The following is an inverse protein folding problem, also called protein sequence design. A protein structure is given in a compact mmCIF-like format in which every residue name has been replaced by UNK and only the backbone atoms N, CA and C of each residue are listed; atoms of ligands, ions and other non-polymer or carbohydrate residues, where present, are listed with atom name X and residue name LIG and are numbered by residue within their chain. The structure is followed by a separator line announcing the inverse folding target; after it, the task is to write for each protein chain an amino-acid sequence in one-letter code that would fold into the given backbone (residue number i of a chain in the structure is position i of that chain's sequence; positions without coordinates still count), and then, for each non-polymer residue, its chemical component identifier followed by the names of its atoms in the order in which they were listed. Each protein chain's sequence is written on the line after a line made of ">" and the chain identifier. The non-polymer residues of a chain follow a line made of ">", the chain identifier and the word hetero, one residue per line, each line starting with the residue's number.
data_IF_490372919308
#
_entry.id   IF_490372919308
#
_cell.length_a   1.000
_cell.length_b   1.000
_cell.length_c   1.000
_cell.angle_alpha   90.00
_cell.angle_beta   90.00
_cell.angle_gamma   90.00
#
_symmetry.space_group_name_H-M   'P 1'
#
loop_
_entity.id
_entity.type
_entity.pdbx_description
1 polymer ?
#
# COMPACT_ATOMS: atom_id res chain seq x y z
N UNK A 1 18.46 13.50 -53.97
CA UNK A 1 17.95 14.05 -53.22
C UNK A 1 16.82 13.37 -51.79
N UNK A 2 16.43 12.84 -51.36
CA UNK A 2 15.40 12.25 -50.43
C UNK A 2 14.91 13.31 -50.09
N UNK A 3 13.60 13.52 -50.61
CA UNK A 3 12.48 14.19 -50.71
C UNK A 3 11.79 14.02 -49.81
N UNK A 4 11.33 14.66 -48.77
CA UNK A 4 11.06 14.26 -46.97
C UNK A 4 10.29 13.61 -46.75
N UNK A 5 10.89 12.06 -46.62
CA UNK A 5 11.03 10.59 -46.14
C UNK A 5 9.92 10.74 -45.11
N UNK A 6 9.77 11.95 -44.49
CA UNK A 6 8.85 12.23 -43.50
C UNK A 6 7.67 13.10 -43.37
N UNK A 7 7.55 13.48 -45.01
CA UNK A 7 6.23 14.62 -45.17
C UNK A 7 4.80 13.83 -44.44
N UNK A 8 4.89 12.63 -44.96
CA UNK A 8 3.49 12.08 -44.52
C UNK A 8 3.53 11.35 -42.86
N UNK A 9 4.30 11.54 -41.99
CA UNK A 9 4.60 11.19 -40.67
C UNK A 9 3.16 11.50 -39.71
N UNK A 10 2.39 12.55 -39.75
CA UNK A 10 1.31 12.98 -39.11
C UNK A 10 -0.04 11.80 -40.03
N UNK A 11 -0.03 10.67 -40.64
CA UNK A 11 -0.78 9.51 -41.44
C UNK A 11 -0.45 8.40 -40.47
N UNK A 12 0.78 8.21 -39.99
CA UNK A 12 1.42 7.46 -38.71
C UNK A 12 1.05 7.72 -37.40
N UNK A 13 0.90 8.65 -37.25
CA UNK A 13 0.80 9.46 -35.80
C UNK A 13 -0.73 8.40 -34.89
N UNK A 14 -0.53 7.27 -34.50
CA UNK A 14 -1.32 7.02 -33.92
C UNK A 14 -1.86 7.90 -32.58
N UNK A 15 -2.24 8.21 -32.20
CA UNK A 15 -2.70 9.14 -30.99
C UNK A 15 -2.86 7.63 -30.48
N UNK A 16 -2.41 7.46 -29.09
CA UNK A 16 -2.83 7.02 -28.41
C UNK A 16 -3.94 7.17 -27.73
N UNK A 17 -4.96 6.07 -27.34
CA UNK A 17 -6.50 6.63 -26.92
C UNK A 17 -6.14 6.84 -25.41
N UNK A 18 -5.05 8.47 -25.22
CA UNK A 18 -5.17 8.43 -23.99
C UNK A 18 -5.84 9.36 -23.01
N UNK A 19 -6.42 8.92 -22.04
CA UNK A 19 -7.03 9.44 -20.73
C UNK A 19 -8.03 10.36 -20.65
N UNK A 20 -8.81 10.15 -21.62
CA UNK A 20 -10.22 10.42 -21.82
C UNK A 20 -11.27 9.52 -21.22
N UNK A 21 -11.34 8.62 -20.78
CA UNK A 21 -11.30 7.83 -19.01
C UNK A 21 -10.55 8.30 -18.29
N UNK A 22 -10.78 9.37 -17.89
CA UNK A 22 -11.13 9.70 -16.66
C UNK A 22 -12.46 9.40 -16.17
N UNK A 23 -12.90 8.23 -16.33
CA UNK A 23 -14.36 7.80 -15.87
C UNK A 23 -14.07 8.00 -14.61
N UNK A 24 -14.87 8.78 -14.01
CA UNK A 24 -15.11 8.79 -12.72
C UNK A 24 -16.13 7.60 -12.44
N UNK A 25 -15.62 6.13 -12.78
CA UNK A 25 -16.07 5.28 -12.18
C UNK A 25 -15.82 5.29 -10.86
N UNK A 26 -17.23 5.42 -10.39
CA UNK A 26 -17.29 5.54 -8.58
C UNK A 26 -17.08 4.44 -8.52
N UNK A 27 -16.35 4.03 -7.48
CA UNK A 27 -15.57 3.07 -6.60
C UNK A 27 -16.91 2.06 -5.92
N UNK A 28 -17.44 0.96 -7.00
CA UNK A 28 -18.18 -0.24 -6.61
C UNK A 28 -17.67 -1.24 -6.30
N UNK A 29 -17.63 -1.39 -4.72
CA UNK A 29 -17.83 -2.50 -4.00
C UNK A 29 -17.89 -3.61 -4.66
N UNK A 30 -19.08 -4.30 -5.22
CA UNK A 30 -19.85 -5.78 -6.06
C UNK A 30 -18.52 -5.75 -7.24
N UNK A 31 -18.25 -5.22 -7.58
CA UNK A 31 -17.12 -5.61 -9.02
C UNK A 31 -15.52 -6.10 -8.40
N UNK A 32 -15.59 -6.27 -7.13
CA UNK A 32 -14.56 -6.49 -6.50
C UNK A 32 -14.61 -7.83 -5.49
N UNK A 33 -13.78 -8.66 -5.35
CA UNK A 33 -14.00 -10.22 -4.76
C UNK A 33 -13.26 -10.61 -3.46
N UNK A 34 -12.05 -9.53 -3.49
CA UNK A 34 -11.33 -9.70 -1.92
C UNK A 34 -11.33 -8.20 -1.69
N UNK A 35 -10.88 -7.94 0.01
CA UNK A 35 -10.81 -7.09 0.08
C UNK A 35 -9.71 -7.46 1.61
N UNK A 36 -8.85 -5.83 1.85
CA UNK A 36 -7.82 -6.50 2.82
C UNK A 36 -7.63 -4.80 3.53
N UNK A 37 -7.27 -4.82 4.91
CA UNK A 37 -6.87 -3.53 5.38
C UNK A 37 -5.57 -4.04 5.50
N UNK A 38 -5.13 -2.45 4.91
CA UNK A 38 -3.17 -2.45 4.66
C UNK A 38 -3.05 -1.51 5.89
N UNK A 39 -2.28 -1.74 6.88
CA UNK A 39 -1.75 -0.62 7.25
C UNK A 39 0.09 -0.51 6.77
N UNK A 40 0.24 0.90 6.37
CA UNK A 40 1.54 1.10 6.10
C UNK A 40 2.54 2.33 7.03
N UNK A 41 3.87 2.03 7.30
CA UNK A 41 4.61 2.96 7.91
C UNK A 41 5.82 2.89 7.38
N UNK A 42 6.65 4.41 7.63
CA UNK A 42 8.06 4.42 7.03
C UNK A 42 8.92 3.41 7.61
N UNK A 43 9.66 2.74 6.50
CA UNK A 43 10.87 2.29 7.24
C UNK A 43 11.87 2.73 7.43
N UNK A 44 12.51 2.64 8.55
CA UNK A 44 13.58 3.33 9.21
C UNK A 44 13.28 4.42 9.10
N UNK A 45 12.47 5.61 9.48
CA UNK A 45 11.87 6.78 9.66
C UNK A 45 12.95 7.94 9.99
N UNK A 46 12.88 8.87 9.93
CA UNK A 46 13.39 10.23 10.24
C UNK A 46 12.63 10.96 10.69
N UNK A 47 11.27 10.49 10.99
CA UNK A 47 9.96 11.17 10.99
C UNK A 47 9.40 10.13 12.56
N UNK A 48 9.11 10.76 13.47
CA UNK A 48 7.77 10.28 14.46
C UNK A 48 6.66 10.40 14.15
N UNK A 49 6.04 11.45 14.01
CA UNK A 49 4.66 11.71 12.92
C UNK A 49 4.91 12.51 11.94
N UNK A 50 3.33 12.85 10.84
CA UNK A 50 3.77 13.32 10.01
C UNK A 50 3.36 14.56 9.60
N UNK A 51 3.28 15.32 11.21
CA UNK A 51 3.11 17.23 11.18
C UNK A 51 4.49 17.66 10.65
N UNK A 52 5.57 16.41 11.00
CA UNK A 52 7.01 16.78 10.88
C UNK A 52 7.23 17.25 9.11
N UNK A 53 6.78 16.13 8.49
CA UNK A 53 6.86 15.67 7.11
C UNK A 53 7.03 17.36 6.70
N UNK A 54 6.35 18.38 6.59
CA UNK A 54 6.41 19.90 5.89
C UNK A 54 7.91 20.14 5.98
N UNK A 55 8.96 19.78 6.92
CA UNK A 55 10.37 20.14 7.18
C UNK A 55 11.02 19.54 5.93
N UNK A 56 10.56 18.68 5.50
CA UNK A 56 10.73 18.23 4.14
C UNK A 56 10.59 18.22 3.17
N UNK A 57 9.96 19.03 3.30
CA UNK A 57 9.03 19.81 2.10
C UNK A 57 8.10 18.73 1.12
N UNK A 58 7.65 18.04 2.10
CA UNK A 58 6.55 16.64 1.69
C UNK A 58 5.16 17.28 2.24
N UNK A 59 4.23 17.08 1.23
CA UNK A 59 2.19 17.22 1.54
C UNK A 59 1.95 15.80 1.55
N UNK A 60 2.23 15.27 3.01
CA UNK A 60 1.59 13.73 3.22
C UNK A 60 0.41 13.27 2.62
N UNK A 61 -0.40 14.35 2.53
CA UNK A 61 -1.81 13.84 2.40
C UNK A 61 -2.18 14.08 1.00
N UNK A 62 -1.71 15.27 0.45
CA UNK A 62 -1.58 15.24 -1.22
C UNK A 62 -1.02 14.41 -1.81
N UNK A 63 -0.16 14.01 -1.41
CA UNK A 63 0.94 13.00 -2.02
C UNK A 63 -0.02 11.51 -2.30
N UNK A 64 -0.34 11.21 -1.34
CA UNK A 64 -0.88 9.96 -1.02
C UNK A 64 -2.26 9.94 -1.71
N UNK A 65 -2.90 10.97 -2.08
CA UNK A 65 -4.25 11.11 -3.12
C UNK A 65 -4.00 11.53 -3.95
N UNK A 66 -2.32 11.95 -4.76
CA UNK A 66 -1.80 11.46 -6.27
C UNK A 66 -1.44 10.41 -6.21
N UNK A 67 -0.76 9.58 -5.56
CA UNK A 67 -0.62 8.54 -5.83
C UNK A 67 -1.60 7.77 -5.78
N UNK A 68 -2.54 7.45 -4.55
CA UNK A 68 -4.00 6.71 -5.46
C UNK A 68 -4.72 6.88 -6.63
N UNK A 69 -4.78 8.25 -6.98
CA UNK A 69 -5.96 8.43 -7.93
C UNK A 69 -5.11 7.58 -9.00
N UNK A 70 -3.51 8.09 -9.27
CA UNK A 70 -3.09 7.51 -10.50
C UNK A 70 -2.43 6.26 -10.37
N UNK A 71 -2.67 5.16 -9.47
CA UNK A 71 -2.56 4.16 -9.33
C UNK A 71 -4.12 3.53 -9.69
N UNK A 72 -5.07 3.67 -9.09
CA UNK A 72 -6.16 3.16 -9.28
C UNK A 72 -6.50 3.77 -11.28
N UNK A 73 -6.28 4.81 -11.50
CA UNK A 73 -6.33 5.03 -12.86
C UNK A 73 -5.69 3.85 -14.03
N UNK A 74 -3.91 3.38 -13.41
CA UNK A 74 -3.48 2.15 -13.95
C UNK A 74 -3.88 0.86 -13.57
N UNK A 75 -4.36 0.85 -12.26
CA UNK A 75 -4.54 -0.70 -12.12
C UNK A 75 -6.60 -0.78 -11.93
N UNK A 76 -7.01 -0.29 -12.82
CA UNK A 76 -8.70 -0.17 -12.32
C UNK A 76 -9.33 -1.41 -13.00
N UNK A 77 -8.46 -2.34 -13.88
CA UNK A 77 -8.92 -4.07 -14.05
C UNK A 77 -8.63 -4.62 -12.92
N UNK A 78 -7.80 -4.72 -11.91
CA UNK A 78 -7.21 -5.78 -10.95
C UNK A 78 -7.48 -5.20 -9.61
N UNK A 79 -6.86 -4.12 -9.24
CA UNK A 79 -7.05 -3.57 -8.25
C UNK A 79 -7.83 -2.05 -7.56
N UNK A 80 -8.01 -1.81 -6.24
CA UNK A 80 -8.35 -0.87 -5.91
C UNK A 80 -8.26 0.00 -4.72
N UNK A 81 -7.39 1.18 -4.24
CA UNK A 81 -7.02 1.57 -3.10
C UNK A 81 -7.74 2.71 -2.68
N UNK A 82 -8.25 2.86 -1.29
CA UNK A 82 -8.76 3.85 -0.84
C UNK A 82 -7.95 3.68 0.55
N UNK A 83 -8.13 5.17 0.58
CA UNK A 83 -7.30 6.22 1.90
C UNK A 83 -7.98 6.03 2.79
N UNK A 84 -8.28 5.25 4.43
CA UNK A 84 -9.17 4.94 5.09
C UNK A 84 -8.91 5.97 7.05
N UNK A 85 -7.59 6.04 7.02
CA UNK A 85 -6.98 6.80 8.32
C UNK A 85 -5.72 7.59 7.68
N UNK A 86 -5.50 8.57 8.00
CA UNK A 86 -4.49 10.00 7.74
C UNK A 86 -4.59 10.22 9.50
N UNK A 87 -3.94 10.21 10.02
CA UNK A 87 -3.44 11.20 11.16
C UNK A 87 -1.92 11.93 11.20
N UNK A 88 -2.13 13.45 11.46
CA UNK A 88 -0.55 13.92 11.26
C UNK A 88 0.06 13.88 12.51
N UNK A 89 -0.74 13.31 13.27
CA UNK A 89 0.34 12.57 14.99
C UNK A 89 0.83 11.66 14.75
N UNK A 90 0.63 10.29 13.90
CA UNK A 90 0.94 9.15 13.50
C UNK A 90 2.36 9.32 12.90
N UNK A 91 2.80 8.40 12.57
CA UNK A 91 4.02 7.99 11.18
C UNK A 91 3.53 6.82 10.27
N UNK A 92 2.30 6.46 10.44
CA UNK A 92 1.65 5.55 9.61
C UNK A 92 0.39 6.09 9.00
N UNK A 93 -0.39 5.01 7.98
CA UNK A 93 -1.78 5.39 7.69
C UNK A 93 -2.69 3.91 6.92
N UNK A 94 -3.86 3.75 6.95
CA UNK A 94 -4.34 2.97 6.30
C UNK A 94 -5.10 2.64 5.37
N UNK A 95 -5.04 1.82 4.37
CA UNK A 95 -5.28 1.82 3.48
C UNK A 95 -6.53 0.54 3.05
N UNK A 96 -7.91 0.50 2.37
CA UNK A 96 -8.49 -0.68 1.79
C UNK A 96 -7.47 -1.28 0.70
N UNK A 97 -7.54 -1.79 0.64
CA UNK A 97 -7.20 -2.72 -1.13
C UNK A 97 -8.22 -3.67 -1.16
N UNK A 98 -9.04 -3.72 -2.04
CA UNK A 98 -9.83 -3.89 -3.16
C UNK A 98 -9.67 -4.76 -4.23
N UNK A 99 -9.73 -6.36 -4.66
CA UNK A 99 -8.97 -6.94 -5.67
C UNK A 99 -9.80 -7.57 -6.36
N UNK A 100 -10.10 -7.65 -7.76
CA UNK A 100 -11.24 -7.88 -8.86
C UNK A 100 -10.99 -9.52 -8.40
N UNK A 101 -10.20 -10.13 -8.27
CA UNK A 101 -10.32 -11.58 -7.88
C UNK A 101 -9.54 -12.15 -6.53
N UNK A 102 -10.31 -13.10 -5.86
CA UNK A 102 -9.73 -13.34 -4.05
C UNK A 102 -8.18 -14.27 -4.58
N UNK A 103 -7.97 -13.62 -3.56
CA UNK A 103 -6.14 -14.33 -3.96
C UNK A 103 -6.40 -15.65 -2.97
N UNK A 104 -5.44 -16.26 -3.22
CA UNK A 104 -5.94 -17.73 -3.06
C UNK A 104 -5.22 -18.20 -1.85
N UNK A 105 -6.11 -18.78 -1.28
CA UNK A 105 -5.18 -18.63 0.35
C UNK A 105 -3.55 -19.18 0.47
N UNK A 106 -2.58 -18.46 0.62
CA UNK A 106 -1.18 -18.69 1.06
C UNK A 106 -0.63 -17.87 0.21
N UNK A 107 -1.07 -16.92 -0.67
CA UNK A 107 -0.47 -15.83 -2.17
C UNK A 107 -0.97 -15.18 -1.41
N UNK A 108 -1.66 -14.56 -0.26
CA UNK A 108 -1.85 -13.45 -0.16
C UNK A 108 -0.57 -12.30 0.26
N UNK A 109 0.60 -12.90 1.02
CA UNK A 109 1.99 -11.93 1.31
C UNK A 109 2.16 -11.77 -0.25
N UNK A 110 2.24 -12.62 -0.67
CA UNK A 110 3.16 -12.86 -1.87
C UNK A 110 2.67 -11.44 -3.00
N UNK A 111 1.29 -11.57 -3.16
CA UNK A 111 0.39 -10.68 -4.07
C UNK A 111 0.44 -9.05 -3.10
N UNK A 112 0.43 -9.04 -2.22
CA UNK A 112 0.30 -7.80 -1.44
C UNK A 112 1.88 -7.11 -1.42
N UNK A 113 2.72 -7.96 -1.36
CA UNK A 113 4.41 -7.24 -1.55
C UNK A 113 4.26 -7.52 -2.64
N UNK A 114 3.75 -7.72 -3.47
CA UNK A 114 4.12 -7.13 -4.78
C UNK A 114 3.43 -5.92 -5.39
N UNK A 115 2.20 -5.70 -4.88
CA UNK A 115 1.22 -4.37 -4.81
C UNK A 115 2.30 -3.41 -3.77
N UNK A 116 2.57 -3.35 -2.95
CA UNK A 116 3.62 -2.49 -2.32
C UNK A 116 5.06 -2.40 -2.91
N UNK A 117 5.76 -3.51 -2.85
CA UNK A 117 7.19 -3.30 -3.32
C UNK A 117 7.33 -2.85 -4.77
N UNK A 118 6.55 -3.17 -5.52
CA UNK A 118 6.84 -3.24 -7.08
C UNK A 118 5.87 -2.00 -7.86
N UNK A 119 4.79 -1.86 -7.36
CA UNK A 119 3.59 -1.18 -8.18
C UNK A 119 4.03 0.57 -6.96
N UNK A 120 3.07 0.16 -5.75
CA UNK A 120 3.47 1.25 -4.72
C UNK A 120 4.60 2.21 -4.48
N UNK A 121 5.88 1.25 -4.25
CA UNK A 121 7.10 1.79 -4.09
C UNK A 121 7.60 3.25 -4.70
N UNK A 122 7.67 2.89 -6.01
CA UNK A 122 8.19 3.83 -7.23
C UNK A 122 7.78 5.02 -6.85
N UNK A 123 5.97 5.01 -6.92
CA UNK A 123 5.13 6.06 -6.83
C UNK A 123 5.79 7.35 -6.07
N UNK A 124 5.62 6.80 -4.64
CA UNK A 124 5.80 7.46 -3.48
C UNK A 124 7.10 7.65 -3.46
N UNK A 125 8.20 6.91 -3.70
CA UNK A 125 9.32 7.39 -3.94
C UNK A 125 10.08 8.87 -4.76
N UNK A 126 9.64 8.32 -6.11
CA UNK A 126 9.77 9.69 -6.67
C UNK A 126 8.91 10.73 -7.02
N UNK A 127 7.65 10.76 -7.04
CA UNK A 127 6.45 11.48 -6.94
C UNK A 127 6.12 12.53 -5.95
N UNK A 128 6.42 12.73 -4.66
CA UNK A 128 7.28 13.20 -3.97
C UNK A 128 8.11 13.49 -3.16
N UNK A 129 9.41 12.78 -3.84
CA UNK A 129 10.62 12.80 -3.01
C UNK A 129 10.65 12.33 -1.21
N UNK A 130 9.80 11.01 -0.94
CA UNK A 130 9.47 10.32 -0.05
C UNK A 130 10.85 9.89 0.59
N UNK A 131 11.91 9.35 -0.08
CA UNK A 131 13.25 9.17 -0.07
C UNK A 131 13.78 9.83 0.74
N UNK A 132 13.70 11.36 0.96
CA UNK A 132 13.92 12.36 2.30
C UNK A 132 13.27 11.43 3.76
N UNK A 133 12.26 11.22 3.84
CA UNK A 133 11.62 10.50 5.26
C UNK A 133 12.31 9.52 5.74
N UNK A 134 13.04 8.74 5.09
CA UNK A 134 14.14 7.51 4.88
C UNK A 134 15.22 7.87 6.01
N UNK A 135 15.76 6.86 6.52
CA UNK A 135 17.44 6.87 6.95
C UNK A 135 17.95 6.18 6.12
N UNK A 136 19.30 6.61 5.90
CA UNK A 136 20.36 5.73 4.88
C UNK A 136 20.05 4.44 4.84
N UNK A 137 20.09 3.61 5.44
CA UNK A 137 19.66 1.85 5.68
C UNK A 137 18.33 2.01 4.89
N UNK A 138 17.20 2.61 5.02
CA UNK A 138 15.78 2.40 4.17
C UNK A 138 16.61 2.96 2.58
N UNK A 139 17.40 3.85 2.27
CA UNK A 139 17.74 3.89 0.55
C UNK A 139 18.42 2.76 0.21
N UNK A 140 19.42 2.20 0.97
CA UNK A 140 20.24 0.87 0.51
C UNK A 140 19.50 -0.38 0.07
N UNK A 141 18.63 -0.75 1.02
CA UNK A 141 17.91 -1.88 1.29
C UNK A 141 16.59 -1.21 0.17
N UNK A 142 16.63 0.13 -0.73
CA UNK A 142 15.61 0.26 -1.44
C UNK A 142 13.78 0.13 -0.95
N UNK A 143 13.62 -0.06 0.67
CA UNK A 143 12.56 -0.07 0.91
C UNK A 143 11.76 1.08 1.57
N UNK A 144 11.18 1.48 1.28
CA UNK A 144 10.37 2.76 1.78
C UNK A 144 9.31 2.44 2.67
N UNK A 145 8.52 1.38 2.78
CA UNK A 145 7.29 1.25 3.61
C UNK A 145 7.48 -0.37 4.45
N UNK A 146 6.93 -0.14 5.85
CA UNK A 146 6.87 -1.57 6.52
C UNK A 146 5.53 -1.69 6.41
N UNK A 147 4.75 -2.64 5.93
CA UNK A 147 3.44 -2.55 5.84
C UNK A 147 2.68 -4.15 6.69
N UNK A 148 1.37 -4.07 7.50
CA UNK A 148 0.76 -5.63 7.58
C UNK A 148 -0.44 -5.39 7.07
N UNK A 149 -1.04 -6.40 7.18
CA UNK A 149 -2.61 -6.27 6.29
C UNK A 149 -3.02 -7.83 6.95
N UNK A 150 -4.58 -7.69 7.37
CA UNK A 150 -5.72 -8.70 7.62
C UNK A 150 -6.72 -8.69 6.40
N UNK A 151 -7.12 -10.17 6.02
CA UNK A 151 -8.40 -9.49 4.95
C UNK A 151 -9.81 -9.33 5.90
N UNK A 152 -10.55 -8.34 5.12
CA UNK A 152 -11.55 -7.69 5.62
C UNK A 152 -12.66 -8.96 4.91
N UNK A 153 -13.30 -9.27 5.79
CA UNK A 153 -14.54 -10.41 5.33
C UNK A 153 -15.83 -9.21 5.90
N UNK A 154 -16.47 -9.34 4.92
CA UNK A 154 -17.73 -8.55 5.45
C UNK A 154 -18.48 -9.97 5.96
N UNK A 155 -18.63 -9.68 6.95
CA UNK A 155 -19.35 -10.87 7.18
C UNK A 155 -20.78 -10.48 7.07
N UNK A 156 -21.61 -11.70 6.40
CA UNK A 156 -23.33 -11.76 6.11
C UNK A 156 -23.38 -11.33 7.43
N UNK A 157 -24.73 -10.04 6.97
CA UNK A 157 -25.22 -9.25 8.10
C UNK A 157 -26.21 -10.46 9.10
N UNK A 158 -26.27 -11.44 8.37
CA UNK A 158 -27.43 -12.77 8.85
C UNK A 158 -26.74 -13.40 10.19
N UNK A 159 -25.31 -13.27 10.46
CA UNK A 159 -24.92 -14.39 11.51
C UNK A 159 -24.62 -13.77 12.97
N UNK A 160 -25.60 -12.59 12.87
CA UNK A 160 -26.02 -12.45 14.33
C UNK A 160 -26.23 -14.24 15.30
N UNK A 161 -25.34 -14.49 16.48
CA UNK A 161 -25.40 -15.07 17.44
C UNK A 161 -23.97 -16.09 17.17
N UNK A 162 -22.84 -15.75 17.33
CA UNK A 162 -22.10 -16.26 17.93
C UNK A 162 -20.69 -15.39 18.54
N UNK A 163 -21.07 -14.96 20.16
CA UNK A 163 -20.30 -14.14 20.76
C UNK A 163 -18.36 -14.59 20.81
N UNK A 164 -18.14 -14.03 19.45
CA UNK A 164 -16.73 -14.04 20.15
C UNK A 164 -15.99 -12.41 20.60
N UNK A 165 -16.58 -12.66 22.04
CA UNK A 165 -15.59 -11.24 22.31
C UNK A 165 -14.18 -11.21 22.46
N UNK A 166 -14.15 -9.83 21.20
CA UNK A 166 -12.94 -9.35 21.14
C UNK A 166 -12.17 -8.82 22.49
N UNK A 167 -11.46 -9.28 22.89
CA UNK A 167 -10.32 -9.30 23.87
C UNK A 167 -9.63 -7.88 23.56
N UNK A 168 -9.33 -7.19 24.14
CA UNK A 168 -9.07 -5.87 24.05
C UNK A 168 -7.47 -6.16 24.57
N UNK A 169 -6.73 -5.93 22.84
CA UNK A 169 -5.06 -6.70 22.78
C UNK A 169 -3.98 -5.25 23.96
N UNK A 170 -4.77 -4.11 24.50
CA UNK A 170 -4.04 -3.10 24.86
C UNK A 170 -3.42 -3.51 26.17
N UNK A 171 -3.99 -5.21 26.72
CA UNK A 171 -3.33 -5.75 27.67
C UNK A 171 -1.89 -6.53 27.94
N UNK A 172 -1.65 -6.57 26.62
CA UNK A 172 -0.50 -7.31 25.98
C UNK A 172 0.27 -6.62 25.46
N UNK A 173 0.62 -5.30 25.77
CA UNK A 173 1.73 -4.20 25.63
C UNK A 173 1.99 -4.25 26.98
N UNK A 174 3.36 -4.92 27.61
CA UNK A 174 4.44 -4.48 28.67
C UNK A 174 4.60 -3.30 28.48
N UNK A 175 4.00 -2.89 30.03
CA UNK A 175 4.60 -1.36 30.54
C UNK A 175 5.72 -1.31 31.36
N UNK A 176 6.90 -1.92 30.51
CA UNK A 176 7.96 -1.61 31.20
C UNK A 176 9.08 -2.04 30.46
N UNK A 177 10.37 -1.71 30.13
CA UNK A 177 11.45 -2.29 29.69
C UNK A 177 11.71 -2.92 30.02
N UNK A 178 11.95 -4.37 29.94
CA UNK A 178 13.02 -5.70 29.87
C UNK A 178 12.78 -6.80 28.88
N UNK A 179 14.09 -6.46 27.65
CA UNK A 179 13.74 -7.56 26.44
C UNK A 179 14.82 -8.86 27.37
N UNK A 180 13.85 -9.93 28.03
CA UNK A 180 14.50 -10.97 27.87
C UNK A 180 14.52 -11.58 26.82
N UNK A 181 15.71 -11.68 26.49
CA UNK A 181 16.08 -12.78 25.23
C UNK A 181 15.79 -14.67 25.84
N UNK A 182 14.44 -15.17 24.80
CA UNK A 182 14.44 -16.42 25.04
C UNK A 182 15.26 -17.42 23.94
N UNK A 183 16.39 -17.95 24.54
CA UNK A 183 17.20 -18.54 24.19
C UNK A 183 16.57 -20.05 23.61
N UNK A 184 16.64 -19.95 22.38
CA UNK A 184 16.32 -21.26 21.15
C UNK A 184 16.65 -21.85 21.79
N UNK A 185 16.15 -23.44 22.76
CA UNK A 185 16.58 -24.56 22.86
C UNK A 185 16.94 -25.65 21.45
N UNK A 186 17.85 -25.97 21.67
CA UNK A 186 18.22 -27.33 20.62
C UNK A 186 17.62 -28.46 19.88
N UNK A 187 17.54 -28.89 18.47
CA UNK A 187 17.50 -29.92 18.38
C UNK A 187 17.26 -31.04 19.27
N UNK A 188 16.41 -31.82 18.95
CA UNK A 188 16.79 -33.36 18.93
C UNK A 188 16.12 -34.06 17.85
N UNK A 189 16.52 -34.70 16.97
CA UNK A 189 16.27 -35.95 16.38
C UNK A 189 16.26 -37.10 17.20
N UNK A 190 14.95 -38.06 17.18
CA UNK A 190 15.29 -39.51 16.80
C UNK A 190 14.35 -40.22 15.80
N UNK A 191 14.94 -41.02 15.13
CA UNK A 191 14.85 -42.23 14.12
C UNK A 191 12.99 -42.30 14.55
#
# INVERSE_FOLDING_TARGET
>A
MIENFFADYKKFVVIPEDESQVNNEVFDPKKYAGYYILTLSIFDSRLSTWKDASKFEIDIEKSIKTVLRDFNQMQREKYHLQLLELDKFKNYFILALSTKTRFNPGEEDDRIAYVMDKILTNPFYVGQSWFNLIRDKGRVARKLFCYSFKEYVAADLNQSKREEKFENISELIPKNGEIKLIKSAQKREVL
#
